data_IF_121872865874
#
_entry.id   IF_121872865874
#
_cell.length_a   1.000
_cell.length_b   1.000
_cell.length_c   1.000
_cell.angle_alpha   90.00
_cell.angle_beta   90.00
_cell.angle_gamma   90.00
#
_symmetry.space_group_name_H-M   'P 1'
#
loop_
_entity.id
_entity.type
_entity.pdbx_description
1 polymer ?
#
# COMPACT_ATOMS: atom_id res chain seq x y z
N UNK A 1 -5.18 17.80 -31.55
CA UNK A 1 -6.00 18.80 -31.01
C UNK A 1 -6.48 17.46 -29.73
N UNK A 2 -5.64 17.71 -28.31
CA UNK A 2 -5.52 17.21 -27.04
C UNK A 2 -6.79 16.43 -26.01
N UNK A 3 -7.53 15.84 -26.09
CA UNK A 3 -9.09 15.62 -25.63
C UNK A 3 -8.53 16.31 -23.96
N UNK A 4 -10.03 17.02 -24.09
CA UNK A 4 -10.24 16.97 -22.21
C UNK A 4 -10.40 15.95 -21.41
N UNK A 5 -10.21 14.82 -22.13
CA UNK A 5 -9.92 13.36 -21.24
C UNK A 5 -8.72 13.21 -20.70
N UNK A 6 -8.13 13.51 -21.63
CA UNK A 6 -6.46 13.49 -21.82
C UNK A 6 -6.02 14.24 -20.66
N UNK A 7 -6.78 15.15 -19.82
CA UNK A 7 -6.40 16.22 -18.87
C UNK A 7 -6.59 15.69 -17.49
N UNK A 8 -8.00 14.70 -17.72
CA UNK A 8 -8.59 14.75 -15.95
C UNK A 8 -7.00 13.43 -14.99
N UNK A 9 -7.27 14.13 -14.38
CA UNK A 9 -6.36 13.20 -13.41
C UNK A 9 -7.32 12.71 -12.06
N UNK A 10 -7.45 11.65 -11.68
CA UNK A 10 -7.91 10.92 -10.65
C UNK A 10 -6.89 10.46 -9.61
N UNK A 11 -7.34 10.74 -8.51
CA UNK A 11 -6.17 10.63 -7.44
C UNK A 11 -7.35 10.47 -6.40
N UNK A 12 -6.54 9.21 -5.66
CA UNK A 12 -6.95 8.30 -3.91
C UNK A 12 -6.06 8.22 -3.51
N UNK A 13 -6.66 8.35 -2.41
CA UNK A 13 -5.40 8.03 -0.78
C UNK A 13 -6.60 7.17 0.16
N UNK A 14 -5.90 5.60 0.19
CA UNK A 14 -6.67 4.78 1.06
C UNK A 14 -6.12 3.95 1.97
N UNK A 15 -6.02 4.14 3.27
CA UNK A 15 -5.80 2.90 4.51
C UNK A 15 -6.63 1.84 4.29
N UNK A 16 -5.57 0.54 4.31
CA UNK A 16 -6.47 -0.46 4.22
C UNK A 16 -6.05 -1.28 5.23
N UNK A 17 -5.62 -0.79 6.58
CA UNK A 17 -5.39 -2.01 7.66
C UNK A 17 -4.57 -2.73 7.92
N UNK A 18 -3.45 -2.51 8.44
CA UNK A 18 -2.52 -3.53 8.89
C UNK A 18 -3.04 -5.18 8.98
N UNK A 19 -2.37 -5.81 8.50
CA UNK A 19 -2.78 -7.37 8.85
C UNK A 19 -1.65 -7.85 9.33
N UNK A 20 -1.17 -8.02 10.29
CA UNK A 20 -0.32 -9.09 10.73
C UNK A 20 -0.49 -10.18 10.86
N UNK A 21 0.92 -10.99 10.17
CA UNK A 21 0.32 -12.66 9.86
C UNK A 21 1.06 -13.06 11.32
N UNK A 22 -0.61 -13.67 12.02
CA UNK A 22 -0.30 -14.34 13.17
C UNK A 22 0.31 -15.92 12.59
N UNK A 23 1.22 -16.36 14.21
CA UNK A 23 1.74 -17.97 14.19
C UNK A 23 0.46 -18.46 14.50
N UNK A 24 -0.22 -18.55 13.92
CA UNK A 24 -1.30 -19.38 14.02
C UNK A 24 -0.85 -20.35 12.79
N UNK A 25 -0.86 -21.85 13.26
CA UNK A 25 -0.61 -23.12 12.43
C UNK A 25 -1.70 -23.53 11.36
N UNK A 26 -2.35 -22.31 10.66
CA UNK A 26 -3.31 -22.27 9.50
C UNK A 26 -2.06 -22.56 8.69
N UNK A 27 -2.57 -23.62 7.79
CA UNK A 27 -1.85 -23.56 6.01
C UNK A 27 -2.11 -22.43 5.65
N UNK A 28 -1.30 -22.38 5.16
CA UNK A 28 -0.83 -20.99 3.31
C UNK A 28 -2.38 -21.16 2.44
N UNK A 29 -3.72 -19.90 2.80
CA UNK A 29 -4.50 -20.44 2.32
C UNK A 29 -5.86 -20.48 2.99
N UNK A 30 -6.09 -20.83 4.68
CA UNK A 30 -6.93 -20.13 5.46
C UNK A 30 -7.10 -19.33 6.29
N UNK A 31 -6.85 -18.19 6.28
CA UNK A 31 -7.02 -16.77 7.23
C UNK A 31 -8.45 -16.92 7.63
N UNK A 32 -8.99 -17.33 9.05
CA UNK A 32 -10.21 -17.09 9.73
C UNK A 32 -10.64 -16.28 9.59
N UNK A 33 -11.83 -15.91 9.18
CA UNK A 33 -13.01 -14.64 8.50
C UNK A 33 -12.92 -13.34 9.60
N UNK A 34 -12.47 -13.90 10.79
CA UNK A 34 -12.49 -12.64 11.59
C UNK A 34 -10.46 -12.77 12.57
N UNK A 35 -10.18 -11.34 12.41
CA UNK A 35 -9.08 -11.64 13.35
C UNK A 35 -9.56 -11.31 14.98
N UNK A 36 -8.38 -12.10 15.58
CA UNK A 36 -8.75 -11.57 17.25
C UNK A 36 -8.76 -10.29 17.69
N UNK A 37 -8.59 -8.82 16.51
CA UNK A 37 -8.80 -7.44 16.33
C UNK A 37 -10.44 -6.94 16.18
N UNK A 38 -11.57 -8.13 16.06
CA UNK A 38 -12.60 -7.84 15.19
C UNK A 38 -12.60 -7.48 13.63
N UNK A 39 -11.56 -7.27 13.14
CA UNK A 39 -11.00 -7.17 11.70
C UNK A 39 -11.26 -8.57 10.78
N UNK A 40 -11.73 -8.13 9.73
CA UNK A 40 -11.68 -9.47 8.42
C UNK A 40 -10.39 -9.25 8.21
N UNK A 41 -10.30 -10.44 7.75
CA UNK A 41 -8.58 -10.78 7.40
C UNK A 41 -8.17 -10.53 6.41
N UNK A 42 -6.85 -10.46 5.95
CA UNK A 42 -6.55 -9.63 4.72
C UNK A 42 -6.79 -10.69 3.38
N UNK A 43 -7.20 -11.69 3.67
CA UNK A 43 -7.84 -12.49 2.31
C UNK A 43 -8.97 -12.49 2.22
N UNK A 44 -10.38 -11.95 3.11
CA UNK A 44 -11.12 -11.28 2.69
C UNK A 44 -10.91 -9.88 2.15
N UNK A 45 -10.41 -9.33 2.53
CA UNK A 45 -10.24 -7.92 2.50
C UNK A 45 -9.50 -7.36 1.45
N UNK A 46 -8.42 -8.11 0.56
CA UNK A 46 -7.87 -7.78 -0.40
C UNK A 46 -8.64 -8.09 -1.69
N UNK A 47 -9.54 -8.79 -2.07
CA UNK A 47 -10.66 -9.11 -3.37
C UNK A 47 -11.39 -7.69 -3.03
N UNK A 48 -11.90 -7.15 -2.36
CA UNK A 48 -12.83 -6.22 -2.38
C UNK A 48 -12.29 -4.79 -2.59
N UNK A 49 -10.97 -4.65 -1.50
CA UNK A 49 -10.27 -3.46 -2.06
C UNK A 49 -9.49 -3.40 -3.58
N UNK A 50 -8.95 -4.62 -4.33
CA UNK A 50 -8.89 -4.67 -5.76
C UNK A 50 -9.87 -4.36 -6.55
N UNK A 51 -11.02 -4.57 -5.86
CA UNK A 51 -12.43 -4.50 -7.23
C UNK A 51 -12.85 -3.09 -7.18
N UNK A 52 -12.69 -2.30 -6.07
CA UNK A 52 -13.03 -1.23 -5.72
C UNK A 52 -11.89 -0.13 -6.30
N UNK A 53 -10.65 -0.33 -6.09
CA UNK A 53 -9.44 0.19 -7.08
C UNK A 53 -10.32 0.34 -8.85
N UNK A 54 -10.23 -1.21 -9.15
CA UNK A 54 -10.49 -1.42 -10.75
C UNK A 54 -11.53 -0.69 -11.21
N UNK A 55 -12.96 -0.28 -10.04
CA UNK A 55 -13.94 -0.12 -10.39
C UNK A 55 -14.10 1.44 -10.53
N UNK A 56 -12.96 2.28 -9.40
CA UNK A 56 -12.88 3.53 -9.41
C UNK A 56 -11.74 3.88 -10.44
N UNK A 57 -10.73 2.87 -11.07
CA UNK A 57 -9.77 3.52 -11.99
C UNK A 57 -8.66 4.70 -11.46
N UNK A 58 -8.24 4.69 -10.42
CA UNK A 58 -7.47 5.83 -9.83
C UNK A 58 -6.43 5.97 -10.53
N UNK A 59 -5.89 7.32 -11.50
CA UNK A 59 -4.62 7.83 -12.38
C UNK A 59 -3.32 7.29 -11.20
N UNK A 60 -3.81 7.57 -9.85
CA UNK A 60 -2.59 7.56 -8.54
C UNK A 60 -3.36 7.32 -7.57
N UNK A 61 -2.92 6.46 -6.91
CA UNK A 61 -3.23 5.86 -5.45
C UNK A 61 -2.29 5.99 -4.32
N UNK A 62 -2.66 6.60 -3.33
CA UNK A 62 -1.20 6.17 -2.24
C UNK A 62 -1.77 5.35 -1.17
N UNK A 63 -1.21 4.47 -0.50
CA UNK A 63 -2.01 3.54 0.46
C UNK A 63 -1.05 4.18 2.09
N UNK A 64 -2.04 3.30 3.12
CA UNK A 64 -1.40 3.81 4.50
C UNK A 64 -1.60 2.42 5.08
N UNK A 65 -0.91 2.35 6.16
CA UNK A 65 -0.88 0.85 7.10
C UNK A 65 -0.39 -0.30 6.49
N UNK A 66 0.12 -0.34 4.95
CA UNK A 66 0.21 -1.49 4.39
C UNK A 66 1.47 -2.46 5.16
N UNK A 67 1.35 -3.63 5.40
CA UNK A 67 2.59 -4.40 5.93
C UNK A 67 3.44 -5.21 4.40
N UNK A 68 4.83 -5.48 4.41
CA UNK A 68 5.64 -6.15 3.76
C UNK A 68 4.51 -7.14 2.74
N UNK A 69 3.78 -7.99 3.35
CA UNK A 69 3.09 -9.29 2.35
C UNK A 69 1.72 -8.72 1.91
N UNK A 70 1.65 -7.76 2.22
CA UNK A 70 0.45 -6.93 1.85
C UNK A 70 0.58 -5.65 0.65
N UNK A 71 1.73 -5.59 0.46
CA UNK A 71 2.33 -4.56 -0.70
C UNK A 71 2.59 -5.31 -1.69
N UNK A 72 3.05 -6.62 -1.27
CA UNK A 72 3.49 -7.57 -2.60
C UNK A 72 1.92 -7.70 -2.94
N UNK A 73 0.91 -8.07 -2.04
CA UNK A 73 -0.23 -8.93 -2.73
C UNK A 73 -1.03 -7.71 -3.81
N UNK A 74 -0.76 -6.31 -3.25
CA UNK A 74 -1.28 -5.31 -3.99
C UNK A 74 -0.48 -5.28 -5.43
N UNK A 75 1.04 -5.54 -5.39
CA UNK A 75 1.57 -5.22 -6.50
C UNK A 75 1.00 -6.23 -7.46
N UNK A 76 1.03 -7.99 -6.61
CA UNK A 76 0.35 -9.05 -8.10
C UNK A 76 -0.92 -9.04 -8.26
N UNK A 77 -1.98 -7.72 -7.68
CA UNK A 77 -3.26 -7.50 -8.15
C UNK A 77 -2.96 -6.51 -9.14
N UNK A 78 -2.35 -5.19 -8.87
CA UNK A 78 -2.41 -4.42 -9.86
C UNK A 78 -1.54 -4.03 -10.74
N UNK A 79 -0.53 -4.55 -10.57
CA UNK A 79 0.85 -4.71 -11.90
C UNK A 79 0.00 -5.23 -13.47
N UNK A 80 -0.44 -6.47 -13.40
CA UNK A 80 -1.58 -6.72 -14.43
C UNK A 80 -2.38 -5.81 -15.29
N UNK A 81 -2.91 -4.80 -14.11
CA UNK A 81 -3.49 -3.94 -14.39
C UNK A 81 -3.01 -2.62 -14.68
N UNK A 82 -1.97 -2.46 -15.04
CA UNK A 82 -0.91 -1.29 -15.49
C UNK A 82 -0.30 -0.61 -14.81
N UNK A 83 -0.51 -0.84 -13.55
CA UNK A 83 -0.04 -0.04 -12.33
C UNK A 83 1.65 -0.22 -11.94
N UNK A 84 2.16 0.82 -11.60
CA UNK A 84 3.71 0.48 -11.20
C UNK A 84 3.39 1.24 -9.36
N UNK A 85 3.98 0.99 -8.77
CA UNK A 85 4.27 1.24 -7.72
C UNK A 85 5.87 1.52 -6.78
N UNK A 86 5.76 2.48 -5.76
CA UNK A 86 7.33 2.56 -4.81
C UNK A 86 6.38 2.43 -3.31
N UNK A 87 7.55 2.46 -2.16
CA UNK A 87 7.43 1.75 -1.01
C UNK A 87 8.51 1.34 -0.38
N UNK A 88 8.44 2.25 0.78
CA UNK A 88 9.84 0.89 1.49
C UNK A 88 8.53 1.19 3.05
N UNK A 89 9.09 -0.19 4.07
CA UNK A 89 9.13 -0.12 5.17
C UNK A 89 9.52 1.20 6.35
N UNK A 90 8.41 1.37 7.06
CA UNK A 90 9.58 2.81 7.66
C UNK A 90 10.26 2.30 9.14
N UNK A 91 10.29 1.28 9.13
CA UNK A 91 11.19 0.74 10.00
C UNK A 91 12.57 0.41 9.85
N UNK A 92 13.00 0.04 8.87
CA UNK A 92 14.20 0.25 8.23
C UNK A 92 14.22 0.86 6.80
N UNK A 93 13.72 1.43 6.47
CA UNK A 93 13.95 2.48 4.92
C UNK A 93 13.69 1.27 3.56
N UNK A 94 13.49 -0.24 3.91
CA UNK A 94 13.81 -1.23 3.45
C UNK A 94 12.91 -2.33 2.70
N UNK A 95 12.27 -2.89 4.06
CA UNK A 95 10.76 -3.75 3.96
C UNK A 95 10.23 -4.04 5.15
N UNK A 96 10.56 -3.28 6.61
CA UNK A 96 10.29 -3.60 7.84
C UNK A 96 8.83 -2.13 8.47
N UNK A 97 7.90 -3.08 8.74
CA UNK A 97 7.01 -2.33 9.52
C UNK A 97 5.73 -1.56 8.13
N UNK A 98 5.23 -0.70 8.69
CA UNK A 98 4.04 0.18 8.01
C UNK A 98 4.88 0.60 6.55
N UNK A 99 4.30 0.52 5.49
CA UNK A 99 4.45 1.20 4.34
C UNK A 99 3.79 1.97 3.76
N UNK A 100 3.88 3.24 3.17
CA UNK A 100 3.29 4.27 3.00
C UNK A 100 3.24 3.93 1.21
N UNK A 101 2.96 3.34 0.68
CA UNK A 101 3.21 3.14 -1.09
C UNK A 101 2.26 3.78 -1.72
N UNK A 102 2.98 4.73 -2.83
CA UNK A 102 2.32 5.34 -4.09
C UNK A 102 2.33 3.87 -5.39
N UNK A 103 0.91 4.25 -5.77
CA UNK A 103 1.05 3.15 -7.21
C UNK A 103 -0.11 3.89 -8.35
N UNK A 104 0.99 4.43 -9.43
CA UNK A 104 -0.04 4.79 -10.50
C UNK A 104 0.14 4.10 -11.75
N UNK A 105 -0.57 4.56 -13.01
CA UNK A 105 -0.50 4.10 -14.34
C UNK A 105 0.32 4.11 -15.08
N UNK A 106 1.18 3.13 -15.40
CA UNK A 106 2.43 3.29 -16.49
C UNK A 106 2.09 3.97 -17.79
N UNK A 107 1.02 3.59 -18.61
CA UNK A 107 0.65 4.51 -19.56
C UNK A 107 0.36 5.91 -19.25
N UNK A 108 0.60 6.46 -17.97
CA UNK A 108 0.24 7.72 -17.77
C UNK A 108 1.51 8.75 -17.28
N UNK A 109 1.91 7.68 -16.36
CA UNK A 109 3.34 8.97 -15.49
C UNK A 109 4.99 8.17 -15.48
N UNK A 110 5.56 8.37 -15.24
CA UNK A 110 6.89 8.09 -15.48
C UNK A 110 7.79 8.77 -14.09
N UNK A 111 7.96 7.95 -12.99
CA UNK A 111 8.83 8.37 -12.51
C UNK A 111 10.02 8.53 -12.55
N UNK A 112 9.99 9.87 -12.34
CA UNK A 112 11.86 11.28 -12.20
C UNK A 112 12.83 11.14 -11.66
N UNK A 113 12.04 10.97 -10.12
CA UNK A 113 13.02 10.74 -9.16
C UNK A 113 11.89 10.15 -8.20
N UNK A 114 12.66 9.20 -7.07
CA UNK A 114 11.70 8.40 -5.95
C UNK A 114 12.68 8.74 -4.77
N UNK A 115 12.08 9.94 -3.87
CA UNK A 115 13.11 9.63 -2.46
C UNK A 115 11.91 9.33 -0.96
N UNK A 116 12.57 9.13 -0.09
CA UNK A 116 11.54 8.80 0.85
C UNK A 116 12.34 9.51 2.25
N UNK A 117 11.56 9.79 3.22
CA UNK A 117 12.23 10.50 4.21
C UNK A 117 11.30 10.48 5.75
N UNK A 118 11.72 10.38 6.44
CA UNK A 118 11.24 10.30 8.36
C UNK A 118 10.52 11.72 8.54
N UNK A 119 9.00 11.54 9.02
CA UNK A 119 8.89 12.74 10.16
C UNK A 119 9.40 12.77 11.23
N UNK A 120 10.51 13.62 11.45
CA UNK A 120 11.42 13.23 12.45
C UNK A 120 12.48 14.88 12.42
N UNK A 121 12.99 15.06 13.13
CA UNK A 121 14.43 16.22 13.17
C UNK A 121 15.80 15.78 12.16
N UNK A 122 15.53 14.72 11.67
CA UNK A 122 16.78 14.11 11.01
C UNK A 122 16.06 13.19 9.54
N UNK A 123 15.11 13.82 9.27
CA UNK A 123 14.53 12.92 7.66
C UNK A 123 15.38 11.91 6.92
N UNK A 124 16.47 12.47 6.44
CA UNK A 124 17.29 11.40 6.13
C UNK A 124 17.68 10.10 6.96
N UNK A 125 17.33 10.14 7.79
CA UNK A 125 18.07 8.85 8.81
C UNK A 125 16.59 7.89 9.67
N UNK A 126 16.66 7.08 8.93
CA UNK A 126 15.49 5.94 9.80
C UNK A 126 15.75 6.06 11.63
N UNK A 127 15.07 5.77 11.99
CA UNK A 127 15.32 6.07 13.66
C UNK A 127 13.94 5.40 13.85
N UNK A 128 14.28 4.37 14.37
CA UNK A 128 13.39 3.50 15.39
C UNK A 128 13.83 3.87 16.78
N UNK A 129 13.17 5.14 17.30
CA UNK A 129 13.03 5.30 18.37
C UNK A 129 11.67 4.51 18.98
N UNK A 130 11.79 3.19 19.55
CA UNK A 130 10.61 2.82 19.99
C UNK A 130 9.59 3.62 20.60
N UNK A 131 9.07 5.04 20.52
CA UNK A 131 8.27 6.00 20.69
C UNK A 131 7.32 6.63 19.68
N UNK A 132 7.32 5.98 18.43
CA UNK A 132 6.64 6.59 17.60
C UNK A 132 5.44 5.36 17.66
N UNK A 133 4.50 5.94 18.93
CA UNK A 133 2.97 5.31 18.85
C UNK A 133 2.41 6.54 17.78
N UNK A 134 1.40 5.36 17.31
CA UNK A 134 0.25 6.46 16.15
C UNK A 134 0.28 7.88 17.10
N UNK A 135 0.09 8.95 15.90
CA UNK A 135 -0.33 10.52 15.92
C UNK A 135 -1.95 10.15 15.84
#
# INVERSE_FOLDING_TARGET
MVNAADKLLKVATFNIRYSPLTNSTVVAGTQAPFMNNGEASWATRLPLIIDQIKWESPDIIGFQEALEHQYVDLQDQLIPSQYTSVGVGRNDGVTRGEYVPLFWRNGKFKALSVRYFWLSDKPDRFRWLGRCEKI
#
